data_IF_244078894727
#
_entry.id   IF_244078894727
#
_cell.length_a   1.000
_cell.length_b   1.000
_cell.length_c   1.000
_cell.angle_alpha   90.00
_cell.angle_beta   90.00
_cell.angle_gamma   90.00
#
_symmetry.space_group_name_H-M   'P 1'
#
loop_
_entity.id
_entity.type
_entity.pdbx_description
1 polymer ?
#
# COMPACT_ATOMS: atom_id res chain seq x y z
N UNK A 1 9.97 -75.05 29.05
CA UNK A 1 9.27 -76.22 27.96
C UNK A 1 7.52 -75.67 28.61
N UNK A 2 6.68 -74.58 28.22
CA UNK A 2 5.70 -74.65 28.91
C UNK A 2 4.53 -75.43 28.15
N UNK A 3 3.77 -76.65 29.28
CA UNK A 3 3.02 -77.37 28.40
C UNK A 3 1.39 -76.47 28.06
N UNK A 4 0.87 -75.92 27.36
CA UNK A 4 -0.19 -75.56 26.65
C UNK A 4 -1.02 -77.16 26.81
N UNK A 5 -2.26 -77.10 28.13
CA UNK A 5 -3.19 -77.38 28.40
C UNK A 5 -4.31 -77.34 27.38
N UNK A 6 -5.14 -78.24 26.38
CA UNK A 6 -6.37 -78.19 25.57
C UNK A 6 -7.12 -76.47 26.04
N UNK A 7 -7.43 -76.53 27.08
CA UNK A 7 -8.53 -75.49 27.42
C UNK A 7 -7.56 -74.14 27.31
N UNK A 8 -6.06 -73.86 27.87
CA UNK A 8 -5.46 -72.71 27.13
C UNK A 8 -4.95 -72.24 25.84
N UNK A 9 -5.22 -73.52 25.12
CA UNK A 9 -5.49 -73.31 23.44
C UNK A 9 -6.63 -72.41 23.10
N UNK A 10 -7.36 -72.40 23.41
CA UNK A 10 -8.94 -72.42 23.45
C UNK A 10 -9.12 -70.99 23.82
N UNK A 11 -8.69 -70.56 24.95
CA UNK A 11 -9.00 -69.22 25.98
C UNK A 11 -8.22 -68.55 24.80
N UNK A 12 -6.88 -68.37 24.51
CA UNK A 12 -5.90 -67.61 23.12
C UNK A 12 -7.01 -67.58 22.16
N UNK A 13 -7.23 -68.66 21.17
CA UNK A 13 -7.99 -68.52 20.06
C UNK A 13 -9.34 -68.04 20.31
N UNK A 14 -10.13 -67.77 21.37
CA UNK A 14 -11.48 -67.15 21.53
C UNK A 14 -10.73 -65.38 21.75
N UNK A 15 -9.73 -65.02 22.29
CA UNK A 15 -9.18 -63.93 22.81
C UNK A 15 -8.59 -63.07 21.25
N UNK A 16 -7.71 -63.98 20.56
CA UNK A 16 -7.71 -63.70 18.79
C UNK A 16 -8.95 -63.30 18.23
N UNK A 17 -9.92 -64.15 18.61
CA UNK A 17 -11.28 -64.09 17.80
C UNK A 17 -11.76 -62.41 18.11
N UNK A 18 -12.08 -62.42 19.23
CA UNK A 18 -12.32 -60.70 19.81
C UNK A 18 -11.78 -59.56 19.23
N UNK A 19 -10.53 -59.48 19.78
CA UNK A 19 -9.51 -58.72 19.31
C UNK A 19 -9.42 -58.03 17.88
N UNK A 20 -8.94 -59.58 16.67
CA UNK A 20 -9.30 -59.27 15.35
C UNK A 20 -10.80 -59.01 14.75
N UNK A 21 -11.96 -59.45 15.75
CA UNK A 21 -13.39 -58.80 15.31
C UNK A 21 -13.64 -57.29 15.99
N UNK A 22 -13.07 -57.15 16.72
CA UNK A 22 -12.60 -55.50 17.29
C UNK A 22 -11.99 -54.79 16.11
N UNK A 23 -11.25 -55.26 15.77
CA UNK A 23 -9.79 -54.44 14.85
C UNK A 23 -10.83 -54.32 13.33
N UNK A 24 -11.56 -55.27 12.95
CA UNK A 24 -12.42 -55.36 11.87
C UNK A 24 -13.74 -54.44 11.62
N UNK A 25 -14.04 -54.06 12.71
CA UNK A 25 -15.38 -53.48 12.86
C UNK A 25 -15.11 -52.13 13.02
N UNK A 26 -13.92 -51.95 13.78
CA UNK A 26 -13.39 -50.52 14.43
C UNK A 26 -12.92 -49.56 13.34
N UNK A 27 -11.43 -50.24 12.33
CA UNK A 27 -11.03 -49.42 11.26
C UNK A 27 -11.89 -48.89 10.23
N UNK A 28 -12.87 -50.15 9.70
CA UNK A 28 -13.84 -48.85 8.72
C UNK A 28 -14.43 -47.32 9.41
N UNK A 29 -15.22 -47.92 10.38
CA UNK A 29 -15.71 -46.71 11.36
C UNK A 29 -14.76 -45.62 11.83
N UNK A 30 -13.70 -45.72 12.30
CA UNK A 30 -12.48 -44.73 12.91
C UNK A 30 -12.26 -43.83 11.39
N UNK A 31 -12.27 -44.63 10.00
CA UNK A 31 -11.78 -43.83 8.79
C UNK A 31 -12.79 -43.32 8.63
N UNK A 32 -14.11 -43.63 8.43
CA UNK A 32 -15.24 -42.89 8.11
C UNK A 32 -15.30 -41.62 9.07
N UNK A 33 -15.49 -41.16 10.09
CA UNK A 33 -14.99 -40.30 11.51
C UNK A 33 -13.88 -39.37 11.18
N UNK A 34 -12.70 -40.49 10.65
CA UNK A 34 -11.37 -39.14 10.37
C UNK A 34 -11.64 -38.21 9.29
N UNK A 35 -12.14 -38.97 8.61
CA UNK A 35 -12.46 -38.09 7.11
C UNK A 35 -13.77 -36.97 7.11
N UNK A 36 -14.68 -37.33 7.85
CA UNK A 36 -15.62 -36.37 8.27
C UNK A 36 -14.86 -35.00 9.04
N UNK A 37 -14.18 -35.44 10.14
CA UNK A 37 -13.59 -34.35 11.13
C UNK A 37 -12.48 -33.20 9.85
N UNK A 38 -11.80 -34.16 9.50
CA UNK A 38 -10.98 -33.69 8.08
C UNK A 38 -11.84 -32.40 7.49
N UNK A 39 -12.66 -33.11 6.83
CA UNK A 39 -13.43 -32.33 6.10
C UNK A 39 -14.49 -31.20 7.33
N UNK A 40 -14.83 -30.99 8.22
CA UNK A 40 -14.55 -30.11 9.18
C UNK A 40 -14.02 -29.11 9.41
N UNK A 41 -13.09 -29.45 9.80
CA UNK A 41 -11.71 -28.59 9.71
C UNK A 41 -11.23 -27.73 8.43
N UNK A 42 -11.25 -28.54 7.37
CA UNK A 42 -11.12 -28.03 6.40
C UNK A 42 -11.91 -26.82 5.63
N UNK A 43 -13.21 -27.28 6.17
CA UNK A 43 -14.45 -25.89 5.74
C UNK A 43 -14.02 -24.86 6.93
N UNK A 44 -14.06 -25.30 8.14
CA UNK A 44 -13.46 -23.98 9.21
C UNK A 44 -12.29 -23.29 8.48
N UNK A 45 -11.05 -23.56 8.05
CA UNK A 45 -10.58 -23.03 7.41
C UNK A 45 -10.53 -22.08 6.55
N UNK A 46 -11.01 -22.52 5.53
CA UNK A 46 -11.87 -22.13 4.26
C UNK A 46 -12.57 -20.88 4.79
N UNK A 47 -13.55 -20.83 5.88
CA UNK A 47 -14.95 -19.74 6.09
C UNK A 47 -13.25 -18.88 7.32
N UNK A 48 -12.67 -19.48 7.50
CA UNK A 48 -12.22 -18.35 8.63
C UNK A 48 -11.07 -17.90 7.77
N UNK A 49 -10.43 -18.40 6.60
CA UNK A 49 -9.72 -17.55 5.87
C UNK A 49 -10.52 -16.38 5.02
N UNK A 50 -11.33 -16.93 4.66
CA UNK A 50 -12.17 -15.72 3.92
C UNK A 50 -13.08 -14.66 4.24
N UNK A 51 -12.67 -15.20 5.82
CA UNK A 51 -13.64 -13.88 6.63
C UNK A 51 -11.81 -13.04 7.15
N UNK A 52 -11.30 -12.91 7.17
CA UNK A 52 -10.13 -12.66 7.31
C UNK A 52 -9.50 -11.74 6.12
N UNK A 53 -9.84 -12.29 5.01
CA UNK A 53 -9.95 -11.71 3.54
C UNK A 53 -10.43 -10.63 3.69
N UNK A 54 -11.26 -10.81 3.82
CA UNK A 54 -12.40 -9.46 3.92
C UNK A 54 -12.18 -8.54 4.82
N UNK A 55 -12.10 -8.55 6.38
CA UNK A 55 -11.42 -7.75 6.88
C UNK A 55 -10.28 -7.10 6.66
N UNK A 56 -9.17 -7.91 6.16
CA UNK A 56 -8.24 -7.02 5.32
C UNK A 56 -8.74 -6.13 4.06
N UNK A 57 -9.67 -6.64 3.51
CA UNK A 57 -9.99 -5.83 2.10
C UNK A 57 -10.87 -4.29 2.42
N UNK A 58 -11.76 -4.70 3.59
CA UNK A 58 -12.50 -3.92 4.50
C UNK A 58 -11.23 -2.81 4.89
N UNK A 59 -10.33 -3.43 5.60
CA UNK A 59 -9.23 -2.36 6.24
C UNK A 59 -8.25 -1.55 5.76
N UNK A 60 -7.95 -2.49 4.09
CA UNK A 60 -7.37 -1.67 2.88
C UNK A 60 -8.14 -0.45 2.60
N UNK A 61 -9.53 -0.52 2.33
CA UNK A 61 -10.55 0.39 1.52
C UNK A 61 -10.40 1.14 2.13
N UNK A 62 -10.61 1.37 4.00
CA UNK A 62 -11.06 2.43 5.10
C UNK A 62 -9.18 3.38 5.43
N UNK A 63 -8.52 2.51 5.29
CA UNK A 63 -7.28 3.32 4.94
C UNK A 63 -6.75 3.84 3.71
N UNK A 64 -7.31 3.60 2.62
CA UNK A 64 -7.39 3.90 1.20
C UNK A 64 -8.12 5.56 1.61
N UNK A 65 -9.55 4.92 1.94
CA UNK A 65 -10.38 6.71 2.18
C UNK A 65 -9.72 7.67 3.22
N UNK A 66 -9.21 7.25 4.34
CA UNK A 66 -8.35 8.01 5.02
C UNK A 66 -7.08 9.13 4.54
N UNK A 67 -6.61 8.25 3.75
CA UNK A 67 -5.67 8.79 2.83
C UNK A 67 -6.04 9.86 1.70
N UNK A 68 -7.31 9.25 1.17
CA UNK A 68 -7.92 10.43 0.51
C UNK A 68 -8.32 11.64 0.37
N UNK A 69 -8.72 11.16 2.04
CA UNK A 69 -9.30 12.88 2.81
C UNK A 69 -7.76 13.56 3.15
N UNK A 70 -7.22 12.82 3.69
CA UNK A 70 -5.94 13.97 3.98
C UNK A 70 -5.26 14.06 2.86
N UNK A 71 -5.49 13.69 2.33
CA UNK A 71 -4.43 14.31 1.05
C UNK A 71 -5.41 15.78 0.67
N UNK A 72 -6.88 15.32 0.23
CA UNK A 72 -8.11 16.89 0.03
C UNK A 72 -7.47 17.52 1.30
N UNK A 73 -7.62 17.50 2.51
CA UNK A 73 -6.93 18.52 3.31
C UNK A 73 -6.03 19.04 3.19
N UNK A 74 -4.76 18.57 2.63
CA UNK A 74 -3.60 18.79 2.55
C UNK A 74 -3.81 19.86 1.14
N UNK A 75 -3.78 19.32 0.33
CA UNK A 75 -4.33 19.70 -1.09
C UNK A 75 -5.00 21.78 -1.00
N UNK A 76 -6.08 21.65 -0.54
CA UNK A 76 -7.29 22.78 0.24
C UNK A 76 -6.18 23.87 1.34
N UNK A 77 -5.33 23.23 1.71
CA UNK A 77 -3.97 23.89 3.32
C UNK A 77 -3.00 24.51 1.67
N UNK A 78 -2.62 23.60 1.15
CA UNK A 78 -1.23 24.42 0.33
C UNK A 78 -2.15 25.75 -0.67
N UNK A 79 -3.75 25.34 -1.55
CA UNK A 79 -4.45 26.59 -2.19
C UNK A 79 -4.61 27.37 -1.67
N UNK A 80 -5.03 27.21 0.16
CA UNK A 80 -5.07 28.30 1.00
C UNK A 80 -3.58 29.34 1.18
N UNK A 81 -3.04 28.74 1.07
CA UNK A 81 -1.48 29.29 1.53
C UNK A 81 -0.84 30.21 0.16
N UNK A 82 -1.06 29.24 -1.19
CA UNK A 82 -0.63 29.82 -2.47
C UNK A 82 -1.44 30.99 -2.74
N UNK A 83 -2.99 31.08 -2.29
CA UNK A 83 -3.47 32.40 -2.32
C UNK A 83 -3.14 33.42 -1.13
N UNK A 84 -3.00 32.87 -0.29
CA UNK A 84 -2.26 34.44 0.61
C UNK A 84 -0.97 34.76 0.33
N UNK A 85 -0.34 33.73 -0.16
CA UNK A 85 0.74 34.31 -1.08
C UNK A 85 0.57 35.19 -1.75
N UNK A 86 -0.06 34.39 -2.75
CA UNK A 86 -1.05 35.65 -4.05
C UNK A 86 -0.85 37.23 -3.60
N UNK A 87 -1.68 37.16 -3.00
CA UNK A 87 -2.96 38.31 -2.37
C UNK A 87 -1.40 39.63 -1.67
N UNK A 88 -0.41 38.40 -1.10
CA UNK A 88 0.62 39.46 -0.43
C UNK A 88 2.13 39.78 -1.50
N UNK A 89 1.87 39.66 -2.29
CA UNK A 89 2.90 39.81 -3.26
C UNK A 89 2.05 40.51 -4.54
N UNK A 90 0.70 41.46 -4.43
CA UNK A 90 0.44 42.02 -5.53
C UNK A 90 -0.48 41.15 -6.85
N UNK A 91 -0.83 39.80 -6.15
CA UNK A 91 -1.77 39.02 -7.37
C UNK A 91 -0.64 38.17 -7.79
N UNK A 92 -1.36 37.52 -8.78
CA UNK A 92 -0.69 36.42 -9.53
C UNK A 92 0.89 36.74 -10.73
N UNK A 93 1.14 38.13 -10.98
CA UNK A 93 2.54 38.40 -11.52
C UNK A 93 3.50 38.30 -10.11
N UNK A 94 3.17 38.72 -9.42
CA UNK A 94 4.25 38.83 -8.55
C UNK A 94 4.62 37.59 -7.78
N UNK A 95 3.62 36.90 -7.83
CA UNK A 95 3.38 35.12 -6.91
C UNK A 95 5.08 34.84 -8.22
N UNK A 96 4.22 34.67 -9.54
CA UNK A 96 4.86 33.87 -10.67
C UNK A 96 6.62 34.55 -10.62
N UNK A 97 6.87 35.52 -10.15
CA UNK A 97 8.31 36.33 -9.91
C UNK A 97 9.18 35.58 -8.74
N UNK A 98 7.88 35.90 -7.43
CA UNK A 98 8.46 34.69 -6.20
C UNK A 98 9.41 33.07 -6.29
N UNK A 99 8.29 32.69 -7.17
CA UNK A 99 8.66 31.18 -7.65
C UNK A 99 9.90 31.32 -8.41
N UNK A 100 9.70 32.16 -9.16
CA UNK A 100 11.03 31.86 -10.06
C UNK A 100 12.26 32.04 -9.42
N UNK A 101 12.13 33.23 -8.22
CA UNK A 101 13.39 33.79 -7.93
C UNK A 101 13.68 32.35 -6.95
N UNK A 102 12.46 31.68 -5.82
CA UNK A 102 13.17 30.74 -5.14
C UNK A 102 13.40 29.46 -5.59
N UNK A 103 12.76 29.12 -6.88
CA UNK A 103 13.33 28.25 -8.22
C UNK A 103 14.76 28.14 -8.34
N UNK A 104 15.10 29.88 -8.60
CA UNK A 104 16.73 29.82 -9.09
C UNK A 104 17.56 29.96 -7.49
N UNK A 105 17.04 30.07 -6.56
CA UNK A 105 18.21 30.26 -5.30
C UNK A 105 18.00 29.10 -4.75
N UNK A 106 17.23 28.12 -5.14
CA UNK A 106 17.11 26.89 -4.79
C UNK A 106 18.36 26.11 -5.16
N UNK A 107 18.02 26.39 -6.67
CA UNK A 107 18.94 25.32 -8.26
C UNK A 107 20.50 26.15 -7.84
N UNK A 108 21.49 26.00 -7.11
CA UNK A 108 22.58 26.75 -6.88
C UNK A 108 23.30 26.90 -8.57
N UNK A 109 23.25 28.09 -8.60
CA UNK A 109 23.61 29.06 -9.74
C UNK A 109 23.75 27.92 -10.88
N UNK A 110 22.71 27.31 -11.41
CA UNK A 110 22.57 26.77 -12.46
C UNK A 110 22.58 27.80 -13.80
N UNK A 111 23.75 28.59 -14.49
CA UNK A 111 23.35 29.16 -15.37
C UNK A 111 22.52 28.84 -16.47
N UNK A 112 20.76 29.17 -16.16
CA UNK A 112 19.90 29.06 -17.37
C UNK A 112 19.85 30.45 -18.60
N UNK A 113 20.89 30.36 -20.03
CA UNK A 113 20.75 31.15 -20.70
C UNK A 113 19.54 30.91 -21.19
N UNK A 114 19.06 32.75 -20.93
CA UNK A 114 18.00 32.79 -21.77
C UNK A 114 18.29 33.77 -22.54
N UNK A 115 18.28 33.16 -23.90
CA UNK A 115 18.39 33.70 -25.43
C UNK A 115 17.58 35.16 -25.56
N UNK A 116 17.46 36.12 -25.19
CA UNK A 116 17.48 37.04 -26.07
C UNK A 116 18.42 37.20 -27.48
N UNK A 117 17.14 37.57 -28.62
CA UNK A 117 17.57 37.46 -29.79
C UNK A 117 18.98 37.99 -30.21
N UNK A 118 20.39 37.88 -30.00
CA UNK A 118 21.56 38.21 -30.17
C UNK A 118 22.44 37.89 -28.97
N UNK A 119 22.50 37.55 -27.81
CA UNK A 119 23.39 36.91 -27.64
C UNK A 119 24.52 38.22 -26.24
N UNK A 120 24.04 39.42 -26.58
CA UNK A 120 24.37 40.94 -25.96
C UNK A 120 23.13 41.25 -24.53
N UNK A 121 24.00 41.68 -23.34
CA UNK A 121 22.91 41.89 -22.65
C UNK A 121 22.17 43.28 -23.16
N UNK A 122 20.97 43.30 -23.00
CA UNK A 122 20.30 44.75 -23.14
C UNK A 122 20.53 45.70 -22.63
N UNK A 123 21.61 46.56 -23.00
CA UNK A 123 22.02 48.01 -22.10
C UNK A 123 20.97 49.45 -22.58
N UNK A 124 20.50 49.37 -21.11
CA UNK A 124 19.46 50.44 -21.18
C UNK A 124 19.93 51.72 -21.50
N UNK A 125 21.47 52.33 -22.13
CA UNK A 125 21.65 52.59 -22.39
C UNK A 125 21.11 54.15 -23.40
N UNK A 126 20.24 53.40 -24.15
CA UNK A 126 19.45 53.99 -25.48
C UNK A 126 18.90 54.97 -24.58
N UNK A 127 18.23 54.84 -23.24
CA UNK A 127 17.17 55.46 -23.21
C UNK A 127 17.65 56.70 -22.21
N UNK A 128 18.91 57.07 -22.33
CA UNK A 128 18.98 57.77 -21.63
C UNK A 128 19.73 59.14 -22.63
N UNK A 129 19.86 58.60 -23.83
CA UNK A 129 20.43 59.70 -25.22
C UNK A 129 19.72 60.88 -24.90
N UNK A 130 20.04 62.20 -24.65
CA UNK A 130 19.26 63.34 -24.94
C UNK A 130 18.96 63.84 -26.29
N UNK A 131 17.98 63.72 -26.77
CA UNK A 131 17.57 64.51 -27.84
C UNK A 131 18.11 65.44 -28.26
N UNK A 132 18.65 65.81 -29.64
CA UNK A 132 18.95 67.08 -30.00
C UNK A 132 17.88 67.78 -30.08
N UNK A 133 18.14 69.12 -29.42
CA UNK A 133 17.64 70.25 -29.64
C UNK A 133 17.76 71.09 -30.78
N UNK A 134 17.95 71.23 -32.09
CA UNK A 134 18.12 71.79 -32.95
C UNK A 134 16.92 72.06 -33.90
N UNK A 135 16.30 73.59 -34.33
CA UNK A 135 16.72 75.02 -33.45
C UNK A 135 17.70 75.02 -35.49
N UNK A 136 16.67 75.15 -36.40
CA UNK A 136 16.99 75.96 -37.31
C UNK A 136 15.42 75.96 -38.20
#
# INVERSE_FOLDING_TARGET
>A
MVRLSGTGVMGVGLLMLVTVSGVLFGCPSYHVYSQEQAGRAALAEAQSSRQIAVLEARAKLESAKMLADAEVVRAEGAARANRILQDSLGGPEGYLRYLQIQAVDQKEASLIYVPTEGGLPLLESSRLAPRPSGGE
#
